data_IF_539958493779
#
_entry.id   IF_539958493779
#
_cell.length_a   1.000
_cell.length_b   1.000
_cell.length_c   1.000
_cell.angle_alpha   90.00
_cell.angle_beta   90.00
_cell.angle_gamma   90.00
#
_symmetry.space_group_name_H-M   'P 1'
#
loop_
_entity.id
_entity.type
_entity.pdbx_description
1 polymer ?
#
# COMPACT_ATOMS: atom_id res chain seq x y z
N UNK A 1 -30.71 14.23 13.08
CA UNK A 1 -29.59 13.63 13.18
C UNK A 1 -29.08 13.38 11.89
N UNK A 2 -28.15 13.35 11.86
CA UNK A 2 -26.97 13.06 10.72
C UNK A 2 -26.63 11.58 10.70
N UNK A 3 -26.84 10.84 10.34
CA UNK A 3 -26.78 9.43 10.50
C UNK A 3 -25.14 9.20 10.01
N UNK A 4 -24.64 8.90 11.41
CA UNK A 4 -23.44 8.51 11.59
C UNK A 4 -22.93 7.66 10.27
N UNK A 5 -21.53 8.15 9.72
CA UNK A 5 -20.77 7.45 8.72
C UNK A 5 -20.17 6.04 9.47
N UNK A 6 -20.90 4.99 8.48
CA UNK A 6 -20.54 3.60 9.34
C UNK A 6 -19.01 2.86 8.19
N UNK A 7 -19.26 3.12 7.16
CA UNK A 7 -18.57 1.85 6.60
C UNK A 7 -17.37 3.04 5.46
N UNK A 8 -16.35 2.73 5.85
CA UNK A 8 -15.24 3.33 4.93
C UNK A 8 -14.78 2.33 4.15
N UNK A 9 -14.31 2.19 2.57
CA UNK A 9 -13.86 0.74 2.10
C UNK A 9 -12.20 1.99 1.43
N UNK A 10 -10.89 1.10 1.87
CA UNK A 10 -9.54 1.50 1.58
C UNK A 10 -9.07 0.37 0.51
N UNK A 11 -9.32 1.03 -1.02
CA UNK A 11 -8.23 0.44 -1.96
C UNK A 11 -6.98 1.16 -1.87
N UNK A 12 -5.89 0.14 -1.31
CA UNK A 12 -4.44 -0.12 -1.51
C UNK A 12 -4.25 -0.25 -2.96
N UNK A 13 -3.66 0.66 -3.42
CA UNK A 13 -3.15 0.38 -4.92
C UNK A 13 -3.22 -0.28 -5.93
N UNK A 14 -4.81 0.07 -5.67
CA UNK A 14 -5.16 -0.98 -7.15
C UNK A 14 -4.90 -0.80 -8.54
N UNK A 15 -3.42 -0.57 -8.85
CA UNK A 15 -3.41 0.34 -9.94
C UNK A 15 -3.03 -1.15 -10.88
N UNK A 16 -3.08 -0.52 -12.11
CA UNK A 16 -2.98 -1.59 -13.22
C UNK A 16 -1.59 -1.98 -13.50
N UNK A 17 -0.39 -1.56 -13.14
CA UNK A 17 0.84 -1.83 -12.63
C UNK A 17 0.84 -3.29 -11.82
N UNK A 18 0.01 -3.01 -11.12
CA UNK A 18 -0.26 -4.37 -10.13
C UNK A 18 -1.12 -5.46 -9.97
N UNK A 19 -2.26 -5.30 -11.02
CA UNK A 19 -3.25 -5.89 -11.15
C UNK A 19 -3.63 -5.89 -12.26
N UNK A 20 -3.02 -5.70 -13.26
CA UNK A 20 -3.20 -5.75 -15.03
C UNK A 20 -1.91 -7.09 -15.44
N UNK A 21 -2.23 -8.03 -16.12
CA UNK A 21 -1.27 -9.24 -16.60
C UNK A 21 -0.14 -8.94 -17.31
N UNK A 22 -0.15 -7.41 -17.93
CA UNK A 22 0.62 -6.97 -18.69
C UNK A 22 1.42 -5.71 -17.90
N UNK A 23 0.95 -5.35 -16.40
CA UNK A 23 1.71 -4.70 -15.58
C UNK A 23 2.87 -4.67 -15.31
N UNK A 24 3.94 -3.46 -15.26
CA UNK A 24 5.16 -3.65 -14.80
C UNK A 24 5.87 -4.44 -13.79
N UNK A 25 4.68 -4.25 -12.45
CA UNK A 25 4.98 -5.21 -11.59
C UNK A 25 3.80 -6.09 -11.55
N UNK A 26 3.22 -6.98 -12.18
CA UNK A 26 2.32 -7.52 -12.16
C UNK A 26 2.09 -8.64 -10.76
N UNK A 27 1.36 -8.63 -9.90
CA UNK A 27 1.02 -9.42 -8.57
C UNK A 27 -0.13 -10.64 -9.50
N UNK A 28 0.92 -11.74 -8.90
CA UNK A 28 -0.42 -13.24 -9.41
C UNK A 28 -1.34 -12.97 -8.48
N UNK A 29 -2.72 -13.36 -8.94
CA UNK A 29 -3.97 -13.70 -8.22
C UNK A 29 -4.89 -11.95 -8.31
N UNK A 30 -4.25 -10.65 -8.50
CA UNK A 30 -4.39 -9.82 -8.68
C UNK A 30 -5.86 -9.37 -9.36
N UNK A 31 -6.15 -10.11 -10.62
CA UNK A 31 -6.98 -10.19 -11.48
C UNK A 31 -8.25 -10.53 -11.38
N UNK A 32 -8.31 -11.45 -10.39
CA UNK A 32 -9.33 -12.41 -9.74
C UNK A 32 -9.72 -11.35 -8.33
N UNK A 33 -8.51 -10.85 -7.51
CA UNK A 33 -9.10 -10.14 -6.49
C UNK A 33 -9.82 -8.46 -6.98
N UNK A 34 -8.86 -8.33 -7.75
CA UNK A 34 -9.69 -6.49 -8.76
C UNK A 34 -10.86 -6.87 -8.70
N UNK A 35 -11.55 -8.49 -9.69
CA UNK A 35 -12.72 -8.82 -9.61
C UNK A 35 -13.77 -9.17 -8.77
N UNK A 36 -13.32 -9.69 -7.45
CA UNK A 36 -13.87 -9.67 -6.15
C UNK A 36 -13.82 -8.33 -5.13
N UNK A 37 -12.69 -7.19 -5.46
CA UNK A 37 -13.17 -6.14 -5.42
C UNK A 37 -13.87 -4.54 -5.77
N UNK A 38 -14.18 -5.19 -6.93
CA UNK A 38 -15.31 -4.80 -7.93
C UNK A 38 -16.57 -5.01 -7.30
N UNK A 39 -16.71 -6.25 -7.64
CA UNK A 39 -18.27 -7.07 -7.07
C UNK A 39 -18.53 -6.41 -5.48
N UNK A 40 -17.32 -6.78 -4.45
CA UNK A 40 -17.94 -6.40 -3.38
C UNK A 40 -18.12 -4.82 -3.29
N UNK A 41 -17.82 -3.41 -4.17
CA UNK A 41 -18.56 -2.11 -4.31
C UNK A 41 -19.49 -2.06 -4.61
N UNK A 42 -19.83 -2.92 -6.23
CA UNK A 42 -20.86 -3.11 -6.64
C UNK A 42 -22.00 -3.55 -6.03
N UNK A 43 -21.99 -5.02 -5.08
CA UNK A 43 -23.30 -5.67 -4.27
C UNK A 43 -23.15 -4.71 -2.72
N UNK A 44 -22.53 -3.59 -2.35
CA UNK A 44 -22.44 -2.99 -1.37
C UNK A 44 -22.76 -1.91 -1.75
N UNK A 45 -23.39 -0.82 -2.56
CA UNK A 45 -23.35 0.00 -3.11
C UNK A 45 -23.62 0.97 -1.88
N UNK A 46 -24.85 0.88 -2.05
CA UNK A 46 -25.94 1.33 -0.84
C UNK A 46 -25.52 1.68 0.89
N UNK A 47 -24.70 1.05 0.93
CA UNK A 47 -23.73 0.54 2.24
C UNK A 47 -22.45 1.39 2.49
N UNK A 48 -21.60 1.81 1.20
CA UNK A 48 -20.24 2.14 1.79
C UNK A 48 -20.67 3.64 1.76
N UNK A 49 -20.46 4.22 2.91
CA UNK A 49 -20.37 5.65 2.86
C UNK A 49 -19.37 6.64 2.05
N UNK A 50 -18.14 5.95 2.26
CA UNK A 50 -16.91 6.56 1.18
C UNK A 50 -15.78 5.41 0.84
N UNK A 51 -15.26 5.97 -0.33
CA UNK A 51 -14.30 4.89 -0.68
C UNK A 51 -12.67 5.52 -0.64
N UNK A 52 -11.99 5.44 -0.21
CA UNK A 52 -10.36 6.45 -0.22
C UNK A 52 -9.36 4.99 -0.85
N UNK A 53 -8.64 6.02 -2.09
CA UNK A 53 -7.76 4.85 -2.75
C UNK A 53 -6.04 5.57 -2.73
N UNK A 54 -5.49 4.87 -2.35
CA UNK A 54 -4.22 4.96 -2.62
C UNK A 54 -4.14 4.72 -3.84
N UNK A 55 -2.78 4.98 -4.19
CA UNK A 55 -2.07 5.32 -5.50
C UNK A 55 -0.09 5.48 -5.62
N UNK A 56 0.52 4.48 -5.77
CA UNK A 56 1.95 4.35 -5.42
C UNK A 56 2.72 5.44 -6.94
N UNK A 57 3.10 6.15 -6.54
CA UNK A 57 3.57 7.27 -7.83
C UNK A 57 4.93 7.43 -7.63
N UNK A 58 5.64 6.94 -8.79
CA UNK A 58 6.79 7.14 -8.63
C UNK A 58 7.30 7.97 -9.91
N UNK A 59 8.47 8.42 -9.43
CA UNK A 59 9.23 9.07 -10.36
C UNK A 59 10.07 8.24 -11.45
N UNK A 60 10.92 8.47 -12.81
CA UNK A 60 11.54 7.30 -13.67
C UNK A 60 12.60 6.99 -12.55
N UNK A 61 13.35 8.26 -11.94
CA UNK A 61 14.54 7.90 -11.47
C UNK A 61 14.34 8.30 -9.83
N UNK A 62 13.78 6.69 -9.46
CA UNK A 62 13.33 6.30 -8.04
C UNK A 62 14.48 5.40 -7.32
N UNK A 63 14.86 5.83 -5.81
CA UNK A 63 15.72 4.82 -5.76
C UNK A 63 15.49 3.72 -5.29
N UNK A 64 13.90 2.90 -5.56
CA UNK A 64 13.59 1.66 -6.07
C UNK A 64 13.69 0.76 -7.42
N UNK A 65 14.37 1.95 -7.99
CA UNK A 65 14.31 1.69 -9.13
C UNK A 65 16.03 1.18 -9.87
N UNK A 66 15.98 0.34 -11.13
CA UNK A 66 17.00 -0.08 -11.64
C UNK A 66 18.32 1.17 -11.95
N UNK A 67 17.41 2.32 -12.29
CA UNK A 67 18.53 3.56 -12.66
C UNK A 67 18.71 4.39 -11.73
N UNK A 68 18.49 3.51 -10.49
CA UNK A 68 18.97 4.44 -9.00
C UNK A 68 20.65 3.53 -8.77
N UNK A 69 20.64 2.64 -9.33
CA UNK A 69 21.96 1.83 -8.56
C UNK A 69 22.79 1.21 -9.25
N UNK A 70 23.84 1.53 -9.54
CA UNK A 70 24.85 0.49 -10.30
C UNK A 70 25.56 -0.55 -9.73
N UNK A 71 25.83 -1.51 -10.60
CA UNK A 71 26.74 -2.81 -9.71
C UNK A 71 28.31 -2.36 -9.85
N UNK A 72 28.97 -3.08 -9.46
CA UNK A 72 30.37 -2.72 -9.20
C UNK A 72 31.26 -2.45 -10.84
N UNK A 73 30.68 -3.55 -11.71
CA UNK A 73 30.90 -3.31 -13.33
C UNK A 73 30.09 -2.55 -13.92
N UNK A 74 29.46 -1.52 -13.13
CA UNK A 74 29.01 -0.20 -13.60
C UNK A 74 27.76 -0.25 -14.45
N UNK A 75 27.37 -1.61 -14.27
CA UNK A 75 25.55 -1.96 -15.46
C UNK A 75 24.74 -1.89 -13.68
N UNK A 76 23.32 -1.37 -14.64
CA UNK A 76 22.18 -1.30 -13.50
C UNK A 76 22.09 -2.41 -12.64
N UNK A 77 21.41 -2.13 -11.81
CA UNK A 77 20.94 -3.56 -11.02
C UNK A 77 19.80 -4.05 -11.39
N UNK A 78 19.40 -5.49 -11.56
CA UNK A 78 18.15 -6.36 -11.81
C UNK A 78 17.18 -6.00 -11.09
N UNK A 79 16.06 -5.68 -11.73
CA UNK A 79 14.96 -6.14 -10.58
C UNK A 79 14.79 -7.33 -9.43
N UNK A 80 13.99 -7.09 -8.51
CA UNK A 80 13.93 -7.99 -7.41
C UNK A 80 15.08 -8.31 -6.91
N UNK A 81 16.44 -7.07 -6.91
CA UNK A 81 17.73 -7.65 -6.28
C UNK A 81 17.57 -6.96 -4.97
N UNK A 82 17.37 -7.60 -3.78
CA UNK A 82 17.68 -6.90 -2.38
C UNK A 82 19.38 -5.79 -2.46
N UNK A 83 18.96 -4.78 -1.54
CA UNK A 83 20.86 -4.21 -1.47
C UNK A 83 20.25 -3.94 0.27
N UNK A 84 21.66 -4.78 0.90
CA UNK A 84 21.78 -4.13 2.24
C UNK A 84 22.97 -3.46 2.05
N UNK A 85 23.34 -2.86 3.55
CA UNK A 85 23.97 -1.23 4.11
C UNK A 85 25.54 -1.98 3.72
N UNK A 86 25.68 -3.66 4.16
CA UNK A 86 26.76 -4.01 3.94
C UNK A 86 27.20 -4.53 2.57
N UNK A 87 26.67 -4.57 1.40
CA UNK A 87 26.80 -4.85 -0.13
C UNK A 87 27.26 -2.98 -0.95
N UNK A 88 26.77 -2.12 0.03
CA UNK A 88 26.83 -1.04 -0.09
C UNK A 88 28.21 -0.30 0.59
N UNK A 89 28.83 -0.36 1.38
CA UNK A 89 29.44 -0.27 2.28
C UNK A 89 30.85 -1.30 1.55
N UNK A 90 30.77 -2.60 1.23
CA UNK A 90 31.76 -3.23 -0.01
C UNK A 90 31.50 -2.21 -1.49
N UNK A 91 31.22 -1.80 -2.18
CA UNK A 91 31.10 -1.05 -3.17
C UNK A 91 30.67 -2.13 -4.08
N UNK A 92 29.59 -3.01 -3.76
CA UNK A 92 28.98 -4.01 -4.18
C UNK A 92 27.48 -3.19 -5.33
N UNK A 93 27.48 -2.72 -5.01
CA UNK A 93 26.41 -1.26 -5.42
C UNK A 93 26.53 -0.32 -4.93
N UNK A 94 26.27 0.91 -5.88
CA UNK A 94 26.26 2.06 -5.89
C UNK A 94 25.45 3.33 -6.50
N UNK A 95 24.70 3.64 -5.62
CA UNK A 95 24.12 5.07 -5.64
C UNK A 95 24.41 5.44 -6.76
N UNK A 96 24.22 5.80 -8.20
CA UNK A 96 23.33 6.83 -9.05
C UNK A 96 23.47 8.13 -8.80
N UNK A 97 22.94 8.37 -8.11
CA UNK A 97 22.30 9.91 -6.71
C UNK A 97 22.25 9.87 -5.50
N UNK A 98 23.33 10.68 -4.94
CA UNK A 98 23.24 11.44 -3.97
C UNK A 98 23.50 9.55 -2.29
N UNK A 99 25.05 9.78 -3.03
CA UNK A 99 25.26 8.69 -2.47
C UNK A 99 25.48 8.55 -0.79
N UNK A 100 25.61 9.62 -0.49
CA UNK A 100 25.49 9.29 1.45
C UNK A 100 23.97 9.19 1.29
N UNK A 101 23.05 9.66 1.17
CA UNK A 101 21.44 9.88 1.40
C UNK A 101 21.15 8.20 0.93
N UNK A 102 21.13 7.62 0.10
CA UNK A 102 20.96 6.54 -0.24
C UNK A 102 21.54 5.57 1.02
N UNK A 103 22.73 5.56 1.01
CA UNK A 103 23.42 4.63 2.15
C UNK A 103 22.54 5.30 3.42
N UNK A 104 22.30 6.10 3.92
CA UNK A 104 21.83 6.25 5.28
C UNK A 104 20.14 5.92 4.94
N UNK A 105 19.57 5.76 3.98
CA UNK A 105 18.15 5.25 3.55
C UNK A 105 18.46 4.15 4.10
N UNK A 106 18.80 3.30 3.37
CA UNK A 106 19.17 1.57 3.40
C UNK A 106 19.92 1.15 4.90
N UNK A 107 20.51 2.05 5.86
CA UNK A 107 21.03 1.80 7.12
C UNK A 107 19.80 2.37 8.43
N UNK A 108 18.76 2.96 7.70
CA UNK A 108 17.70 3.35 8.61
C UNK A 108 16.71 2.25 8.30
N UNK A 109 16.67 2.08 7.32
CA UNK A 109 15.70 0.47 7.05
C UNK A 109 16.04 -0.72 8.24
N UNK A 110 16.95 -0.79 7.49
CA UNK A 110 17.82 -1.61 8.37
C UNK A 110 17.60 -1.43 10.03
N UNK A 111 18.21 -0.68 10.36
CA UNK A 111 18.17 -0.31 12.19
C UNK A 111 17.03 -0.23 12.50
N UNK A 112 15.80 0.22 12.08
CA UNK A 112 14.33 0.82 12.31
C UNK A 112 13.50 -0.46 12.23
N UNK A 113 14.17 -1.92 11.74
CA UNK A 113 13.45 -3.12 11.28
C UNK A 113 12.42 -3.02 10.25
N UNK A 114 12.52 -2.52 9.02
CA UNK A 114 11.88 -1.75 8.25
C UNK A 114 12.30 -2.81 7.02
N UNK A 115 11.12 -3.02 5.79
CA UNK A 115 11.31 -3.99 5.03
C UNK A 115 12.51 -4.23 4.15
N UNK A 116 13.60 -5.02 4.07
CA UNK A 116 14.42 -5.06 3.27
C UNK A 116 14.50 -3.50 1.90
N UNK A 117 15.29 -3.36 1.54
CA UNK A 117 15.41 -2.44 0.34
C UNK A 117 15.24 -3.64 -0.56
N UNK A 118 14.17 -3.53 -1.61
CA UNK A 118 13.94 -4.35 -3.36
C UNK A 118 14.19 -3.17 -4.24
N UNK A 119 14.99 -3.74 -5.58
CA UNK A 119 14.77 -3.03 -6.52
C UNK A 119 13.75 -3.71 -7.46
N UNK A 120 12.73 -2.81 -7.56
CA UNK A 120 11.55 -3.54 -8.32
C UNK A 120 11.75 -2.90 -9.94
N UNK A 121 10.94 -3.55 -10.72
CA UNK A 121 10.62 -3.01 -11.95
C UNK A 121 9.79 -1.44 -12.32
N UNK A 122 10.28 -0.98 -13.08
CA UNK A 122 9.95 0.91 -13.26
C UNK A 122 8.51 0.64 -13.03
N UNK A 123 7.91 1.12 -12.03
CA UNK A 123 5.99 1.33 -12.17
C UNK A 123 5.82 1.96 -11.27
N UNK A 124 3.95 1.97 -11.73
CA UNK A 124 3.65 3.28 -11.31
C UNK A 124 3.90 4.54 -11.39
N UNK A 125 4.70 4.90 -12.75
CA UNK A 125 5.69 5.75 -12.92
C UNK A 125 4.07 7.03 -13.56
N UNK A 126 4.35 8.26 -12.87
CA UNK A 126 2.92 9.40 -12.49
C UNK A 126 2.50 9.59 -14.22
N UNK A 127 1.37 9.30 -14.63
CA UNK A 127 0.89 10.05 -16.04
C UNK A 127 1.10 8.71 -16.47
N UNK A 128 1.84 7.86 -16.67
CA UNK A 128 1.96 6.31 -17.49
C UNK A 128 0.52 5.35 -17.42
N UNK A 129 0.36 4.23 -18.25
CA UNK A 129 -0.85 3.73 -18.45
C UNK A 129 -1.08 3.05 -17.20
N UNK A 130 0.35 1.99 -16.60
CA UNK A 130 0.39 1.61 -15.53
C UNK A 130 -0.29 2.08 -14.05
N UNK A 131 0.20 3.46 -13.73
CA UNK A 131 -0.26 4.27 -12.48
C UNK A 131 -1.51 4.59 -12.56
N UNK A 132 -2.26 4.07 -14.00
CA UNK A 132 -4.30 4.23 -13.63
C UNK A 132 -4.18 3.01 -13.24
N UNK A 133 -5.82 2.97 -12.14
CA UNK A 133 -6.81 2.67 -11.89
C UNK A 133 -7.02 1.63 -12.56
N UNK A 134 -6.47 -0.14 -11.97
CA UNK A 134 -7.08 -1.07 -12.55
C UNK A 134 -8.87 -0.89 -13.09
N UNK A 135 -9.44 -1.44 -14.19
CA UNK A 135 -10.65 -1.43 -14.85
C UNK A 135 -11.82 -1.40 -14.44
N UNK A 136 -12.14 -2.43 -13.81
CA UNK A 136 -13.16 -3.06 -12.95
C UNK A 136 -13.55 -2.34 -11.92
N UNK A 137 -12.53 -2.24 -10.87
CA UNK A 137 -12.21 -1.29 -10.01
C UNK A 137 -12.54 0.02 -9.73
N UNK A 138 -12.06 0.41 -11.02
CA UNK A 138 -12.62 1.88 -11.33
C UNK A 138 -13.59 2.37 -12.00
N UNK A 139 -14.30 1.42 -12.93
CA UNK A 139 -15.81 1.33 -12.89
C UNK A 139 -16.89 1.17 -11.87
N UNK A 140 -16.64 0.40 -11.17
CA UNK A 140 -16.93 0.22 -9.60
C UNK A 140 -17.56 1.42 -8.80
N UNK A 141 -16.00 2.37 -8.80
CA UNK A 141 -15.93 3.35 -7.67
C UNK A 141 -16.80 4.58 -8.44
N UNK A 142 -16.63 4.54 -9.94
CA UNK A 142 -17.50 5.30 -10.68
C UNK A 142 -18.74 5.04 -10.76
N UNK A 143 -19.02 4.01 -10.58
CA UNK A 143 -20.71 3.84 -10.43
C UNK A 143 -21.05 4.48 -8.48
N UNK A 144 -20.13 3.37 -7.92
CA UNK A 144 -20.46 4.49 -6.62
C UNK A 144 -20.79 5.99 -6.54
N UNK A 145 -19.41 6.82 -7.22
CA UNK A 145 -19.35 7.83 -6.91
C UNK A 145 -20.75 8.50 -7.68
N UNK A 146 -21.27 7.87 -8.89
CA UNK A 146 -22.67 8.51 -9.68
C UNK A 146 -24.06 7.91 -9.01
N UNK A 147 -23.60 6.66 -7.98
CA UNK A 147 -24.52 6.61 -7.19
C UNK A 147 -24.93 7.79 -5.91
N UNK A 148 -24.02 7.54 -5.20
CA UNK A 148 -24.11 8.65 -3.98
C UNK A 148 -23.83 9.99 -4.02
N UNK A 149 -23.84 10.57 -5.30
CA UNK A 149 -22.91 12.32 -6.07
C UNK A 149 -22.19 12.74 -5.35
N UNK A 150 -21.16 12.12 -4.72
CA UNK A 150 -20.00 12.36 -4.19
C UNK A 150 -18.55 11.63 -4.91
N UNK A 151 -18.03 12.10 -4.73
CA UNK A 151 -16.30 11.17 -5.23
C UNK A 151 -15.32 10.91 -3.98
N UNK A 152 -14.78 9.51 -4.48
CA UNK A 152 -13.35 8.99 -3.71
C UNK A 152 -12.58 10.30 -3.39
N UNK A 153 -11.93 9.74 -2.44
CA UNK A 153 -10.46 10.18 -1.76
C UNK A 153 -9.44 9.59 -2.33
N UNK A 154 -8.55 10.24 -2.73
CA UNK A 154 -7.24 10.28 -3.27
C UNK A 154 -5.74 10.61 -2.62
N UNK A 155 -5.06 9.35 -2.32
CA UNK A 155 -3.89 9.60 -1.51
C UNK A 155 -2.89 8.81 -2.16
N UNK A 156 -2.16 9.75 -2.72
CA UNK A 156 -0.73 9.87 -3.37
C UNK A 156 0.36 9.49 -2.58
N UNK A 157 1.16 8.41 -2.48
CA UNK A 157 2.27 7.90 -1.89
C UNK A 157 3.52 7.67 -2.83
N UNK A 158 4.59 7.70 -2.40
CA UNK A 158 5.72 7.63 -2.98
C UNK A 158 6.55 8.47 -4.12
N UNK A 159 6.16 9.91 -3.47
CA UNK A 159 6.09 10.69 -4.74
C UNK A 159 7.68 11.41 -4.29
N UNK A 160 8.10 11.10 -3.23
CA UNK A 160 9.72 11.23 -2.56
C UNK A 160 10.90 10.20 -3.53
N UNK A 161 11.62 10.46 -4.56
CA UNK A 161 12.35 9.43 -5.27
C UNK A 161 13.31 9.24 -4.23
N UNK A 162 13.54 9.44 -2.90
CA UNK A 162 14.50 9.27 -1.67
C UNK A 162 14.32 8.13 -0.79
N UNK A 163 12.80 7.88 -0.67
CA UNK A 163 12.27 7.09 -0.04
C UNK A 163 11.17 6.08 -0.45
N UNK A 164 11.27 4.67 0.11
CA UNK A 164 9.70 4.10 -0.30
C UNK A 164 9.02 4.37 0.62
N UNK A 165 7.74 3.94 0.09
CA UNK A 165 6.41 4.41 0.71
C UNK A 165 5.20 3.43 0.87
N UNK A 166 5.67 2.51 1.47
CA UNK A 166 4.85 1.03 1.33
C UNK A 166 3.54 1.25 1.85
N UNK A 167 3.31 1.52 3.24
CA UNK A 167 2.41 1.99 3.73
C UNK A 167 1.77 3.67 3.68
N UNK A 168 -0.08 3.60 3.37
CA UNK A 168 -0.62 4.54 3.48
C UNK A 168 -0.32 5.74 4.24
N UNK A 169 0.05 6.17 5.34
CA UNK A 169 0.24 7.23 5.62
C UNK A 169 1.87 7.50 6.22
N UNK A 170 2.69 6.80 6.20
CA UNK A 170 4.03 7.74 5.73
C UNK A 170 4.95 6.72 5.08
N UNK A 171 6.49 7.43 4.71
CA UNK A 171 6.97 6.98 3.74
C UNK A 171 7.87 5.90 4.87
N UNK A 172 8.66 4.87 4.38
CA UNK A 172 9.68 4.03 5.17
C UNK A 172 10.19 4.74 5.73
N UNK A 173 11.10 5.42 5.24
CA UNK A 173 12.12 6.76 5.79
C UNK A 173 11.02 7.84 5.84
N UNK A 174 11.37 8.86 6.93
CA UNK A 174 10.70 9.92 6.66
C UNK A 174 11.64 10.93 6.74
N UNK A 175 11.44 12.05 5.72
CA UNK A 175 12.38 13.28 5.78
C UNK A 175 11.61 15.03 6.46
N UNK A 176 12.24 15.28 7.65
CA UNK A 176 11.80 16.46 8.20
C UNK A 176 11.48 17.66 6.78
N UNK A 177 12.29 17.38 6.01
CA UNK A 177 11.67 18.73 4.65
C UNK A 177 10.63 18.55 4.12
N UNK A 178 10.39 17.18 3.91
CA UNK A 178 9.27 16.88 2.79
C UNK A 178 8.11 16.34 3.54
N UNK A 179 6.95 16.86 3.57
CA UNK A 179 6.07 16.90 4.38
C UNK A 179 5.09 15.78 3.58
N UNK A 180 5.45 15.23 2.83
CA UNK A 180 4.41 14.29 1.89
C UNK A 180 5.37 12.48 2.31
N UNK A 181 6.46 12.92 2.92
CA UNK A 181 6.93 11.55 3.88
C UNK A 181 6.59 11.05 4.69
N UNK A 182 6.08 12.66 5.79
CA UNK A 182 5.60 12.45 7.32
C UNK A 182 4.26 11.92 7.60
N UNK A 183 3.72 11.28 8.51
CA UNK A 183 2.46 11.26 8.67
C UNK A 183 1.06 11.71 8.58
N UNK A 184 0.59 10.85 7.56
CA UNK A 184 -0.34 11.62 6.76
C UNK A 184 -1.82 11.55 8.17
N UNK A 185 -1.39 12.36 8.71
CA UNK A 185 -2.77 12.75 9.92
C UNK A 185 -3.99 13.05 9.62
N UNK A 186 -4.30 14.15 8.54
CA UNK A 186 -5.59 13.70 7.71
C UNK A 186 -6.58 12.60 7.50
N UNK A 187 -5.29 11.92 6.64
CA UNK A 187 -6.20 10.35 6.27
C UNK A 187 -6.63 9.80 7.71
N UNK A 188 -5.38 9.75 8.78
CA UNK A 188 -6.07 8.80 9.71
C UNK A 188 -7.75 9.83 10.55
N UNK A 189 -7.77 10.52 11.03
CA UNK A 189 -8.73 11.22 10.97
C UNK A 189 -9.93 11.06 10.45
N UNK A 190 -9.56 10.95 9.39
CA UNK A 190 -10.76 10.90 8.10
C UNK A 190 -11.19 9.26 8.79
N UNK A 191 -10.01 8.01 8.99
CA UNK A 191 -10.83 6.89 8.93
C UNK A 191 -11.28 7.19 10.70
N UNK A 192 -10.79 7.72 11.23
CA UNK A 192 -11.50 7.46 12.54
C UNK A 192 -12.98 8.27 12.46
N UNK A 193 -13.40 8.87 11.46
CA UNK A 193 -14.64 9.24 11.72
C UNK A 193 -15.69 7.80 11.76
N UNK A 194 -15.18 6.80 10.77
CA UNK A 194 -16.12 5.81 10.62
C UNK A 194 -15.91 4.55 11.80
N UNK A 195 -17.33 3.84 11.61
CA UNK A 195 -17.15 2.66 12.31
C UNK A 195 -16.72 1.26 11.71
N UNK A 196 -16.54 0.62 10.90
CA UNK A 196 -16.07 0.05 9.93
C UNK A 196 -15.16 0.75 8.94
N UNK A 197 -13.76 0.51 8.23
CA UNK A 197 -12.78 0.57 7.64
C UNK A 197 -12.13 -1.03 7.15
N UNK A 198 -13.02 -1.20 5.58
CA UNK A 198 -12.63 -1.88 5.38
C UNK A 198 -11.28 -1.78 4.19
N UNK A 199 -10.37 -3.34 4.07
CA UNK A 199 -9.20 -2.83 3.54
C UNK A 199 -8.38 -3.76 2.66
N UNK A 200 -8.39 -3.20 1.54
CA UNK A 200 -7.85 -4.26 0.36
C UNK A 200 -7.03 -3.57 -0.23
N UNK A 201 -6.60 -4.57 -1.35
CA UNK A 201 -5.68 -3.91 -2.56
C UNK A 201 -4.51 -4.46 -2.30
N UNK A 202 -3.36 -4.17 -3.42
CA UNK A 202 -2.29 -4.72 -3.60
C UNK A 202 -1.35 -4.23 -3.58
N UNK A 203 0.61 -4.47 -2.58
CA UNK A 203 0.21 -6.00 -2.75
C UNK A 203 -0.04 -6.22 -1.32
N UNK A 204 -0.21 -7.57 -1.16
CA UNK A 204 -0.78 -8.01 0.45
C UNK A 204 0.22 -8.09 1.23
N UNK A 205 1.63 -8.26 0.97
CA UNK A 205 2.81 -8.43 1.56
C UNK A 205 4.10 -7.64 1.43
N UNK A 206 3.42 -6.17 1.03
CA UNK A 206 4.08 -4.51 0.81
C UNK A 206 2.77 -3.92 1.40
N UNK A 207 2.65 -3.36 0.19
CA UNK A 207 2.01 -2.12 0.72
C UNK A 207 0.56 -2.31 1.72
N UNK A 208 0.07 -3.43 1.74
CA UNK A 208 -1.03 -3.86 2.31
C UNK A 208 -0.97 -3.89 3.45
N UNK A 209 -0.60 -4.71 4.08
CA UNK A 209 0.50 -4.82 5.62
C UNK A 209 1.30 -3.69 6.01
N UNK A 210 2.12 -3.30 5.30
CA UNK A 210 2.71 -1.83 5.55
C UNK A 210 1.54 -0.50 6.52
N UNK A 211 0.38 -0.43 5.65
CA UNK A 211 -0.85 0.30 6.00
C UNK A 211 -1.03 -0.15 7.37
N UNK A 212 -1.47 -1.27 7.23
CA UNK A 212 -1.84 -2.33 8.36
C UNK A 212 -1.06 -1.62 10.01
N UNK A 213 0.65 -2.59 9.56
CA UNK A 213 1.71 -2.23 10.53
C UNK A 213 1.26 -0.30 10.90
N UNK A 214 1.54 0.66 9.86
CA UNK A 214 1.53 1.64 10.67
C UNK A 214 0.35 1.94 10.74
N UNK A 215 -0.61 1.73 10.69
CA UNK A 215 -2.11 2.17 10.79
C UNK A 215 -2.42 1.91 12.85
N UNK A 216 -1.23 0.71 13.25
CA UNK A 216 -1.52 0.25 14.71
C UNK A 216 -0.36 0.88 15.31
N UNK A 217 0.59 1.34 14.94
CA UNK A 217 1.39 2.27 15.61
C UNK A 217 1.38 3.31 15.66
N UNK A 218 0.96 4.41 14.77
CA UNK A 218 0.05 5.47 14.92
C UNK A 218 -1.34 5.86 15.40
N UNK A 219 -2.31 5.21 15.20
CA UNK A 219 -3.10 5.01 15.35
C UNK A 219 -3.77 4.00 15.91
N UNK A 220 -3.60 3.60 16.98
CA UNK A 220 -3.72 1.69 17.49
C UNK A 220 -5.24 1.67 18.02
N UNK A 221 -6.03 2.88 18.09
CA UNK A 221 -7.30 2.70 18.48
C UNK A 221 -8.07 2.17 16.93
N UNK A 222 -7.94 2.45 16.00
CA UNK A 222 -7.92 1.57 14.38
C UNK A 222 -8.03 0.32 14.73
N UNK A 223 -7.46 0.10 15.56
CA UNK A 223 -7.45 -1.67 15.22
C UNK A 223 -8.99 -2.57 14.78
N UNK A 224 -9.46 -2.04 16.06
CA UNK A 224 -11.13 -2.57 16.36
C UNK A 224 -11.83 -2.31 14.86
N UNK A 225 -12.07 -1.02 14.35
CA UNK A 225 -12.32 -0.83 13.11
C UNK A 225 -12.14 -1.10 11.80
N UNK A 226 -11.16 -1.29 12.03
CA UNK A 226 -10.16 -2.10 10.37
C UNK A 226 -10.94 -3.73 10.09
N UNK A 227 -11.28 -3.83 9.07
CA UNK A 227 -11.72 -5.08 8.80
C UNK A 227 -10.94 -5.60 7.22
N UNK A 228 -10.04 -6.73 7.19
CA UNK A 228 -8.97 -6.91 6.03
C UNK A 228 -10.01 -7.93 5.47
N UNK A 229 -10.30 -7.65 3.79
CA UNK A 229 -10.63 -8.45 2.99
C UNK A 229 -9.56 -9.03 2.12
N UNK A 230 -9.53 -10.88 2.77
CA UNK A 230 -8.17 -11.39 3.03
C UNK A 230 -8.22 -12.11 1.32
N UNK A 231 -9.58 -11.76 0.79
CA UNK A 231 -9.65 -12.35 -0.70
C UNK A 231 -9.25 -11.46 -1.77
N UNK A 232 -9.29 -10.47 -1.50
CA UNK A 232 -9.27 -9.10 -2.11
C UNK A 232 -7.57 -8.55 -2.38
N UNK A 233 -6.98 -9.82 -2.22
CA UNK A 233 -4.93 -9.10 -2.50
C UNK A 233 -4.59 -10.34 -2.40
N UNK A 234 -3.46 -9.80 -2.70
CA UNK A 234 -2.06 -11.10 -3.08
C UNK A 234 -0.91 -10.77 -3.12
N UNK A 235 -0.03 -11.88 -2.80
CA UNK A 235 1.31 -11.16 -2.69
C UNK A 235 1.78 -11.21 -3.43
N UNK A 236 3.05 -10.44 -3.39
CA UNK A 236 4.41 -10.34 -4.53
C UNK A 236 5.29 -11.59 -4.87
N UNK A 237 5.48 -11.79 -3.15
CA UNK A 237 5.95 -13.21 -3.01
C UNK A 237 8.00 -13.00 -3.45
N UNK A 238 8.34 -11.80 -3.10
CA UNK A 238 9.37 -11.40 -3.39
C UNK A 238 11.06 -12.38 -2.74
N UNK A 239 10.84 -12.45 -1.39
CA UNK A 239 11.47 -13.13 -0.82
C UNK A 239 10.64 -13.98 0.89
N UNK A 240 11.04 -15.37 1.00
CA UNK A 240 10.10 -16.23 2.12
C UNK A 240 9.94 -15.38 3.35
N UNK A 241 11.17 -15.14 3.80
CA UNK A 241 11.73 -13.64 4.73
C UNK A 241 10.59 -12.71 4.99
N UNK A 242 10.26 -11.62 4.01
CA UNK A 242 9.47 -10.93 3.89
C UNK A 242 7.63 -11.54 3.99
N UNK A 243 7.39 -12.61 3.78
CA UNK A 243 6.50 -13.39 3.76
C UNK A 243 6.05 -14.00 5.18
N UNK A 244 7.50 -14.02 5.67
CA UNK A 244 7.47 -14.89 7.54
C UNK A 244 6.62 -13.55 7.61
N UNK A 245 7.57 -12.14 7.64
CA UNK A 245 7.59 -10.88 8.56
C UNK A 245 5.93 -10.47 8.77
N UNK A 246 5.82 -10.26 6.89
CA UNK A 246 3.93 -10.32 6.68
C UNK A 246 3.23 -10.80 7.55
N UNK A 247 2.96 -11.95 7.25
CA UNK A 247 2.29 -12.94 8.35
C UNK A 247 2.25 -12.44 9.74
N UNK A 248 3.93 -12.27 10.44
CA UNK A 248 3.89 -11.50 11.87
C UNK A 248 3.00 -10.74 12.12
N UNK A 249 3.12 -9.62 11.24
CA UNK A 249 2.42 -8.22 11.23
C UNK A 249 0.76 -8.46 11.15
N UNK A 250 0.30 -9.45 10.51
CA UNK A 250 -1.54 -9.71 10.21
C UNK A 250 -1.71 -10.73 11.99
N UNK A 251 -0.94 -11.56 12.19
CA UNK A 251 -1.27 -12.27 13.16
C UNK A 251 -1.32 -10.98 14.66
N UNK A 252 -0.52 -10.28 14.38
CA UNK A 252 -0.02 -9.27 15.52
C UNK A 252 -1.30 -8.42 15.30
N UNK A 253 -1.63 -7.92 14.33
CA UNK A 253 -3.14 -7.39 13.85
C UNK A 253 -4.51 -7.61 14.37
N UNK A 254 -4.83 -9.33 14.45
CA UNK A 254 -5.82 -10.08 14.86
C UNK A 254 -5.01 -9.84 16.42
N UNK A 255 -4.41 -9.85 16.84
CA UNK A 255 -4.43 -9.63 18.41
C UNK A 255 -4.87 -8.38 18.83
N UNK A 256 -4.33 -7.09 17.99
CA UNK A 256 -4.69 -5.84 18.37
C UNK A 256 -6.29 -5.29 18.10
N UNK A 257 -7.08 -6.79 17.84
CA UNK A 257 -8.55 -6.53 17.13
C UNK A 257 -8.76 -6.23 16.14
N UNK A 258 -8.01 -6.19 15.31
CA UNK A 258 -8.38 -6.01 13.67
C UNK A 258 -9.05 -7.54 13.15
N UNK A 259 -10.14 -6.71 12.47
CA UNK A 259 -11.35 -8.67 11.79
C UNK A 259 -10.52 -8.43 10.33
N UNK A 260 -10.44 -10.09 10.29
CA UNK A 260 -10.96 -10.91 8.72
C UNK A 260 -11.52 -11.36 8.23
N UNK A 261 -11.47 -11.44 6.75
CA UNK A 261 -13.38 -11.90 6.55
C UNK A 261 -12.58 -11.77 4.87
N UNK A 262 -13.52 -12.34 4.11
CA UNK A 262 -13.27 -12.32 2.87
C UNK A 262 -14.55 -11.53 2.31
N UNK A 263 -14.70 -11.07 1.03
CA UNK A 263 -15.79 -10.46 0.72
C UNK A 263 -17.13 -10.95 0.39
N UNK A 264 -17.47 -12.02 0.18
CA UNK A 264 -18.78 -12.76 0.41
C UNK A 264 -19.37 -12.71 1.78
N UNK A 265 -18.37 -13.15 2.98
CA UNK A 265 -18.23 -13.53 4.41
C UNK A 265 -18.73 -11.87 4.72
N UNK A 266 -17.74 -10.81 4.19
CA UNK A 266 -18.22 -9.72 4.88
C UNK A 266 -19.86 -9.29 5.32
N UNK A 267 -19.99 -9.22 6.58
CA UNK A 267 -21.38 -8.69 7.26
C UNK A 267 -21.12 -7.02 7.37
N UNK A 268 -21.75 -6.28 5.80
CA UNK A 268 -21.42 -4.60 5.82
C UNK A 268 -22.69 -4.41 6.93
N UNK A 269 -23.71 -4.85 7.32
CA UNK A 269 -24.52 -4.21 7.98
C UNK A 269 -23.55 -4.68 9.88
N UNK A 270 -23.27 -5.27 10.02
CA UNK A 270 -23.47 -5.26 11.58
C UNK A 270 -21.88 -4.13 12.61
N UNK A 271 -22.87 -2.86 13.02
CA UNK A 271 -22.11 -2.72 14.03
C UNK A 271 -20.92 -3.21 14.52
N UNK A 272 -19.73 -2.98 14.93
CA UNK A 272 -18.49 -3.20 16.04
C UNK A 272 -19.27 -3.26 17.24
N UNK A 273 -19.36 -4.70 17.87
CA UNK A 273 -19.69 -4.81 18.88
C UNK A 273 -19.05 -3.88 20.09
N UNK A 274 -19.83 -2.74 20.92
CA UNK A 274 -19.25 -2.13 21.80
C UNK A 274 -18.09 -2.97 22.73
N UNK A 275 -17.13 -2.71 22.90
CA UNK A 275 -16.39 -3.80 24.42
C UNK A 275 -16.65 -3.18 25.29
#
# INVERSE_FOLDING_TARGET
>A
MSKGKKNCLVLIDCQRDFCDPDGALFVTGAVEDSQRTADFITNNIDKIDSISMTLDSHAVLDISHPSWWLKRDGTTVDPFTPISLAEIDNGDYTPALDPKRSRDYVASLESDGEFPHFIWPEHCIVERKGWGVQDDIRNAVEAWEMHHKTWKKKVTKGTNPYTEHFGAFRANVPYSWDNSTQANTPFLNLLSEFENVYLCGQARDYCVVNTLKQALEIAPQLASKIIVLEDCMSNVGASQDVLDRAQQIYDDAKKAGVRFTTSVQADINTPVASA
#
